data_IF_333324330117
#
_entry.id   IF_333324330117
#
_cell.length_a   1.000
_cell.length_b   1.000
_cell.length_c   1.000
_cell.angle_alpha   90.00
_cell.angle_beta   90.00
_cell.angle_gamma   90.00
#
_symmetry.space_group_name_H-M   'P 1'
#
loop_
_entity.id
_entity.type
_entity.pdbx_description
1 polymer ?
#
# COMPACT_ATOMS: atom_id res chain seq x y z
N UNK A 1 11.19 16.68 1.46
CA UNK A 1 11.10 15.79 1.96
C UNK A 1 10.54 14.35 1.73
N UNK A 2 11.35 13.57 1.12
CA UNK A 2 10.27 12.34 0.93
C UNK A 2 9.67 11.95 1.71
N UNK A 3 8.22 11.39 1.61
CA UNK A 3 7.50 10.55 2.39
C UNK A 3 8.17 9.04 2.55
N UNK A 4 8.05 8.49 3.75
CA UNK A 4 8.60 7.15 3.29
C UNK A 4 7.46 6.31 3.28
N UNK A 5 7.78 5.39 2.04
CA UNK A 5 6.47 4.16 1.40
C UNK A 5 7.32 2.71 1.37
N UNK A 6 6.07 2.16 1.77
CA UNK A 6 6.38 0.55 1.83
C UNK A 6 5.31 0.33 0.47
N UNK A 7 6.21 -1.07 -0.22
CA UNK A 7 5.49 -1.28 -1.15
C UNK A 7 5.20 -2.88 -1.02
N UNK A 8 3.61 -3.19 -1.17
CA UNK A 8 3.57 -4.59 -0.54
C UNK A 8 3.15 -5.24 -2.17
N UNK A 9 3.83 -6.20 -2.25
CA UNK A 9 2.70 -6.65 -3.61
C UNK A 9 3.22 -8.09 -3.62
N UNK A 10 2.60 -9.24 -3.95
CA UNK A 10 3.70 -10.69 -4.38
C UNK A 10 4.06 -11.08 -5.83
N UNK A 11 4.06 -10.08 -6.21
CA UNK A 11 4.45 -10.09 -7.85
C UNK A 11 5.47 -8.92 -7.77
N UNK A 12 6.75 -9.25 -8.05
CA UNK A 12 7.86 -8.44 -8.40
C UNK A 12 8.18 -7.63 -9.21
N UNK A 13 7.48 -7.79 -10.38
CA UNK A 13 7.42 -6.85 -11.33
C UNK A 13 6.65 -5.83 -11.23
N UNK A 14 5.84 -6.16 -9.97
CA UNK A 14 4.69 -4.94 -9.78
C UNK A 14 5.36 -3.75 -8.72
N UNK A 15 6.07 -4.77 -7.99
CA UNK A 15 6.68 -3.76 -6.86
C UNK A 15 7.57 -3.43 -7.43
N UNK A 16 8.85 -3.41 -8.58
CA UNK A 16 9.73 -2.59 -9.51
C UNK A 16 8.89 -1.59 -10.03
N UNK A 17 7.76 -2.02 -10.61
CA UNK A 17 7.26 -0.47 -11.55
C UNK A 17 6.64 0.37 -9.99
N UNK A 18 5.92 -0.19 -9.41
CA UNK A 18 5.24 1.04 -8.34
C UNK A 18 6.91 1.69 -7.40
N UNK A 19 7.64 0.99 -7.44
CA UNK A 19 9.08 1.63 -6.97
C UNK A 19 9.79 2.78 -7.98
N UNK A 20 9.60 2.55 -9.32
CA UNK A 20 9.86 3.11 -10.27
C UNK A 20 9.07 4.79 -10.66
N UNK A 21 8.02 4.36 -10.58
CA UNK A 21 6.82 5.49 -10.26
C UNK A 21 6.87 6.41 -9.28
N UNK A 22 7.01 5.95 -7.79
CA UNK A 22 6.85 6.29 -6.83
C UNK A 22 7.68 7.37 -6.14
N UNK A 23 9.43 6.77 -6.92
CA UNK A 23 10.92 7.20 -6.04
C UNK A 23 10.94 8.45 -7.40
N UNK A 24 10.42 8.34 -8.42
CA UNK A 24 10.29 9.60 -9.29
C UNK A 24 9.30 10.76 -9.24
N UNK A 25 8.65 10.29 -8.34
CA UNK A 25 7.80 11.22 -7.85
C UNK A 25 8.55 12.10 -6.67
N UNK A 26 9.44 11.53 -6.16
CA UNK A 26 9.79 12.35 -4.87
C UNK A 26 9.39 11.75 -3.58
N UNK A 27 9.14 10.70 -3.38
CA UNK A 27 9.43 9.69 -2.68
C UNK A 27 10.04 9.10 -2.30
N UNK A 28 10.50 8.15 -0.79
CA UNK A 28 11.32 7.67 -0.42
C UNK A 28 10.65 5.92 -0.72
N UNK A 29 11.36 4.69 -1.20
CA UNK A 29 10.75 3.51 -0.52
C UNK A 29 11.60 3.11 0.37
N UNK A 30 11.47 2.83 1.05
CA UNK A 30 12.42 2.00 2.28
C UNK A 30 11.93 0.69 2.29
N UNK A 31 10.61 0.05 1.56
CA UNK A 31 11.35 -1.22 1.64
C UNK A 31 10.06 -2.13 0.72
N UNK A 32 10.31 -3.51 0.69
CA UNK A 32 8.87 -4.14 -0.29
C UNK A 32 8.72 -5.34 0.56
N UNK A 33 7.34 -5.77 0.68
CA UNK A 33 7.23 -7.34 1.04
C UNK A 33 6.05 -7.72 0.22
N UNK A 34 6.67 -9.12 0.19
CA UNK A 34 5.98 -10.13 -0.95
C UNK A 34 4.78 -10.40 -0.49
N UNK A 35 4.03 -10.06 1.10
CA UNK A 35 2.71 -10.85 1.53
C UNK A 35 2.47 -10.29 2.74
N UNK A 36 1.47 -10.61 3.14
CA UNK A 36 1.03 -9.44 4.29
C UNK A 36 1.64 -9.65 5.16
N UNK A 37 2.01 -10.96 5.93
CA UNK A 37 2.84 -11.29 6.77
C UNK A 37 3.95 -10.39 7.23
N UNK A 38 4.36 -10.76 5.68
CA UNK A 38 5.92 -9.61 6.05
C UNK A 38 5.81 -8.48 5.77
N UNK A 39 4.13 -7.69 5.37
CA UNK A 39 3.88 -6.42 5.33
C UNK A 39 3.75 -5.92 6.98
N UNK A 40 3.24 -6.61 7.63
CA UNK A 40 3.23 -6.44 9.30
C UNK A 40 4.58 -6.34 10.06
N UNK A 41 5.45 -7.36 9.89
CA UNK A 41 6.87 -7.06 10.25
C UNK A 41 7.67 -5.67 9.21
N UNK A 42 7.08 -6.00 8.12
CA UNK A 42 8.56 -4.32 8.08
C UNK A 42 7.69 -3.30 8.74
N UNK A 43 6.33 -2.78 8.38
CA UNK A 43 5.56 -1.65 9.03
C UNK A 43 6.09 -1.92 10.16
N UNK A 44 6.34 -2.56 11.39
CA UNK A 44 6.99 -2.68 12.44
C UNK A 44 8.58 -1.83 12.83
N UNK A 45 9.14 -2.75 11.63
CA UNK A 45 10.49 -2.02 11.77
C UNK A 45 11.02 -0.87 11.16
N UNK A 46 10.07 -0.59 10.28
CA UNK A 46 10.42 0.34 8.93
C UNK A 46 9.28 2.14 9.59
N UNK A 47 8.77 1.79 9.87
CA UNK A 47 7.33 2.81 10.36
C UNK A 47 7.31 3.68 9.28
N UNK A 48 6.88 3.79 8.09
CA UNK A 48 6.74 4.09 7.14
C UNK A 48 5.38 4.96 6.62
N UNK A 49 5.71 5.71 5.99
CA UNK A 49 4.30 7.22 6.29
C UNK A 49 3.49 6.52 5.79
N UNK A 50 3.28 5.63 4.33
CA UNK A 50 2.49 4.75 3.26
C UNK A 50 2.42 3.64 3.23
N UNK A 51 1.92 2.96 2.82
CA UNK A 51 1.72 1.75 2.77
C UNK A 51 1.02 1.31 1.79
N UNK A 52 1.23 0.79 0.25
CA UNK A 52 0.26 0.35 -0.90
C UNK A 52 0.68 -0.92 -0.48
N UNK A 53 -0.82 -1.44 -0.74
CA UNK A 53 -0.77 -2.82 -0.50
C UNK A 53 -2.32 -3.37 -1.14
N UNK A 54 -1.38 -4.62 -2.09
CA UNK A 54 -1.63 -5.22 -2.77
C UNK A 54 -3.19 -6.26 -2.02
N UNK A 55 -4.48 -6.56 -2.54
CA UNK A 55 -5.29 -7.09 -1.41
C UNK A 55 -4.99 -8.98 -2.19
N UNK A 56 -4.86 -9.08 -2.49
CA UNK A 56 -4.16 -11.19 -2.89
C UNK A 56 -3.56 -11.29 -2.89
N UNK A 57 -2.53 -11.89 -1.68
CA UNK A 57 -1.33 -12.70 -1.66
C UNK A 57 -1.43 -13.65 -0.75
N UNK A 58 -0.13 -14.46 -0.76
CA UNK A 58 -0.52 -15.86 0.09
C UNK A 58 0.09 -15.64 1.36
N UNK A 59 -0.43 -16.21 2.28
CA UNK A 59 -0.10 -16.16 3.45
C UNK A 59 -0.94 -15.48 4.63
N UNK A 60 -1.12 -14.38 4.21
CA UNK A 60 -1.84 -13.30 4.70
C UNK A 60 -1.84 -12.16 3.59
N UNK A 61 -3.73 -12.13 3.04
CA UNK A 61 -4.07 -11.03 2.34
C UNK A 61 -3.80 -9.73 2.98
N UNK A 62 -4.00 -8.63 1.92
CA UNK A 62 -4.08 -7.15 1.75
C UNK A 62 -5.09 -6.53 3.00
N UNK A 63 -6.26 -7.47 3.29
CA UNK A 63 -7.49 -6.88 3.91
C UNK A 63 -6.82 -7.08 5.19
N UNK A 64 -6.42 -8.33 5.80
CA UNK A 64 -6.18 -8.96 6.87
C UNK A 64 -4.82 -7.95 7.53
N UNK A 65 -4.13 -7.54 6.58
CA UNK A 65 -2.94 -6.98 6.83
C UNK A 65 -2.98 -5.72 7.16
N UNK A 66 -4.16 -5.30 6.66
CA UNK A 66 -4.64 -3.25 7.11
C UNK A 66 -5.00 -3.47 8.09
N UNK A 67 -6.10 -4.61 8.89
CA UNK A 67 -6.39 -4.98 10.23
C UNK A 67 -5.45 -4.89 11.31
N UNK A 68 -4.37 -5.96 10.97
CA UNK A 68 -3.35 -6.08 11.72
C UNK A 68 -2.50 -4.76 12.26
N UNK A 69 -2.04 -3.92 10.93
CA UNK A 69 -1.27 -2.55 10.73
C UNK A 69 -2.01 -1.59 11.46
N UNK A 70 -3.43 -1.62 11.30
CA UNK A 70 -4.01 -0.86 12.39
C UNK A 70 -4.53 -1.00 13.61
N UNK A 71 -4.31 -2.04 14.30
CA UNK A 71 -3.94 -2.86 15.51
C UNK A 71 -2.54 -1.93 16.12
N UNK A 72 -1.83 -2.11 15.30
CA UNK A 72 -0.15 -1.28 15.91
C UNK A 72 -0.20 -0.09 15.63
N UNK A 73 -1.11 1.03 14.27
CA UNK A 73 -0.80 2.18 14.33
C UNK A 73 -2.20 2.73 13.55
N UNK A 74 -3.41 3.16 14.55
CA UNK A 74 -4.42 3.51 14.18
C UNK A 74 -4.40 4.78 13.03
N UNK A 75 -3.60 5.34 12.70
CA UNK A 75 -3.04 6.27 12.08
C UNK A 75 -2.18 6.21 10.71
N UNK A 76 -2.31 4.65 10.71
CA UNK A 76 -1.32 4.29 9.56
C UNK A 76 -1.99 4.69 8.40
N UNK A 77 -1.66 4.86 6.93
CA UNK A 77 -2.20 5.49 5.85
C UNK A 77 -1.73 4.14 4.94
N UNK A 78 -2.84 3.83 4.26
CA UNK A 78 -2.61 2.17 3.68
C UNK A 78 -3.55 2.59 2.13
N UNK A 79 -2.60 2.58 1.05
CA UNK A 79 -3.52 2.69 -0.08
C UNK A 79 -3.47 0.96 -0.95
N UNK A 80 -5.01 0.42 -1.03
CA UNK A 80 -4.94 -0.55 -1.59
C UNK A 80 -4.44 -0.44 -3.39
N UNK A 81 -4.24 -1.42 -3.78
CA UNK A 81 -3.54 -1.58 -5.10
C UNK A 81 -4.40 -3.10 -5.40
N UNK A 82 -5.58 -3.08 -6.45
CA UNK A 82 -6.91 -4.09 -6.58
C UNK A 82 -6.36 -4.84 -7.90
N UNK A 83 -7.30 -5.74 -8.26
CA UNK A 83 -7.10 -5.81 -9.68
C UNK A 83 -8.75 -5.71 -10.05
N UNK A 84 -8.64 -5.50 -11.41
CA UNK A 84 -10.41 -5.17 -11.89
C UNK A 84 -11.28 -6.18 -11.28
N UNK A 85 -12.25 -6.15 -11.09
CA UNK A 85 -13.28 -7.05 -10.30
C UNK A 85 -13.33 -7.34 -8.65
N UNK A 86 -12.52 -6.51 -7.92
CA UNK A 86 -12.37 -6.58 -6.73
C UNK A 86 -12.84 -5.33 -5.86
N UNK A 87 -14.05 -5.03 -6.24
CA UNK A 87 -14.40 -3.95 -5.70
C UNK A 87 -15.39 -4.31 -4.29
N UNK A 88 -15.82 -5.25 -3.77
CA UNK A 88 -16.59 -6.19 -2.88
C UNK A 88 -14.95 -5.81 -1.78
N UNK A 89 -14.15 -6.54 -2.31
CA UNK A 89 -12.51 -6.54 -1.36
C UNK A 89 -12.00 -5.30 -0.93
N UNK A 90 -12.31 -4.16 -2.07
CA UNK A 90 -12.05 -2.96 -1.56
C UNK A 90 -12.86 -2.33 -0.67
N UNK A 91 -13.83 -2.31 -0.76
CA UNK A 91 -15.38 -2.00 0.30
C UNK A 91 -14.63 -2.17 1.70
N UNK A 92 -14.05 -3.67 1.57
CA UNK A 92 -13.82 -4.40 3.13
C UNK A 92 -13.00 -4.04 3.21
N UNK A 93 -11.62 -3.37 2.63
CA UNK A 93 -10.20 -2.78 2.47
C UNK A 93 -10.82 -1.55 3.60
N UNK A 94 -11.14 -0.74 2.80
CA UNK A 94 -11.86 0.64 3.44
C UNK A 94 -12.62 0.51 4.96
N UNK A 95 -13.37 -0.24 4.81
CA UNK A 95 -13.93 -0.23 6.07
C UNK A 95 -12.78 -1.06 7.46
N UNK A 96 -11.69 -1.63 6.92
CA UNK A 96 -10.72 -2.29 8.32
C UNK A 96 -10.02 -0.48 8.05
N UNK A 97 -9.91 0.23 7.57
CA UNK A 97 -9.08 1.50 7.88
C UNK A 97 -8.33 1.95 6.37
N UNK A 98 -7.98 1.25 5.25
CA UNK A 98 -7.41 1.98 4.03
C UNK A 98 -8.42 2.96 3.51
N UNK A 99 -6.83 3.94 3.10
CA UNK A 99 -7.50 5.03 2.63
C UNK A 99 -7.70 5.83 1.42
N UNK A 100 -7.74 4.82 0.09
CA UNK A 100 -7.76 5.05 -1.28
C UNK A 100 -7.30 3.68 -1.46
N UNK A 101 -8.00 3.80 -2.75
CA UNK A 101 -7.71 2.84 -3.31
C UNK A 101 -6.95 2.84 -4.96
N UNK A 102 -6.41 1.70 -5.99
CA UNK A 102 -5.76 2.00 -6.51
C UNK A 102 -6.40 0.72 -7.81
N UNK A 103 -6.77 0.60 -9.30
CA UNK A 103 -7.01 -0.70 -9.65
C UNK A 103 -5.90 -0.64 -10.88
N UNK A 104 -5.81 -1.81 -10.98
CA UNK A 104 -4.69 -2.13 -12.00
C UNK A 104 -5.58 -2.55 -13.14
N UNK A 105 -5.11 -2.43 -14.50
CA UNK A 105 -3.79 -1.58 -14.57
C UNK A 105 -3.83 -0.35 -14.07
N UNK A 106 -2.66 0.13 -14.21
CA UNK A 106 -3.01 1.77 -13.49
C UNK A 106 -2.28 2.73 -14.65
N UNK A 107 -2.08 4.11 -14.69
CA UNK A 107 -1.60 5.14 -15.48
C UNK A 107 -0.45 5.58 -14.36
N UNK A 108 0.86 6.00 -13.92
CA UNK A 108 1.65 6.77 -13.48
C UNK A 108 1.02 7.97 -12.56
N UNK A 109 0.18 8.26 -12.91
CA UNK A 109 -0.54 9.66 -12.64
C UNK A 109 -1.34 9.58 -11.61
N UNK A 110 -2.14 8.09 -11.52
CA UNK A 110 -3.26 7.97 -10.82
C UNK A 110 -2.27 7.38 -9.40
N UNK A 111 -0.59 6.80 -9.44
CA UNK A 111 -0.20 6.13 -8.54
C UNK A 111 0.06 7.63 -7.97
N UNK A 112 0.72 8.42 -8.07
CA UNK A 112 1.11 9.47 -7.60
C UNK A 112 -0.02 10.45 -6.72
N UNK A 113 -1.06 10.87 -7.62
CA UNK A 113 -2.04 11.48 -7.08
C UNK A 113 -2.60 11.14 -5.63
N UNK A 114 -2.66 9.58 -6.13
CA UNK A 114 -3.28 9.14 -4.43
C UNK A 114 -2.58 9.50 -3.61
N UNK A 115 -1.09 8.80 -3.76
CA UNK A 115 -0.06 9.00 -2.74
C UNK A 115 0.21 10.50 -2.38
N UNK A 116 -0.22 11.35 -3.37
CA UNK A 116 0.04 12.82 -2.44
C UNK A 116 -0.98 12.85 -1.94
N UNK A 117 -2.34 12.93 -2.20
CA UNK A 117 -3.74 12.97 -1.84
C UNK A 117 -3.14 12.28 -0.01
N UNK A 118 -2.98 11.40 -0.02
CA UNK A 118 -2.87 10.48 1.46
C UNK A 118 -1.47 11.04 2.13
N UNK A 119 -0.57 11.63 1.45
CA UNK A 119 0.28 12.04 2.40
C UNK A 119 0.05 13.25 2.94
N UNK A 120 -0.80 14.02 2.47
CA UNK A 120 -1.60 15.85 2.72
C UNK A 120 -2.56 15.23 3.74
N UNK A 121 -3.42 14.52 4.16
CA UNK A 121 -3.86 13.90 5.13
C UNK A 121 -3.10 13.80 6.14
N UNK A 122 -4.03 14.74 7.50
CA UNK A 122 -3.46 14.83 8.38
C UNK A 122 -3.40 14.04 9.39
#
# INVERSE_FOLDING_TARGET
>A
MGKKVLIVDDAAFMRMLLKDIITKAGYEVVGEASNGKEAVEKYKELKPDIVTMDITMPEMNGIEAVKEIKKIDPNAKIIMVSAMGQQAMVIEAIQAGARDFIVKPFQPARVIEAIKKVAEEG
#
